data_IF_730084376359
#
_entry.id   IF_730084376359
#
_cell.length_a   1.000
_cell.length_b   1.000
_cell.length_c   1.000
_cell.angle_alpha   90.00
_cell.angle_beta   90.00
_cell.angle_gamma   90.00
#
_symmetry.space_group_name_H-M   'P 1'
#
loop_
_entity.id
_entity.type
_entity.pdbx_description
1 polymer ?
#
# COMPACT_ATOMS: atom_id res chain seq x y z
N UNK A 1 -6.60 39.80 6.61
CA UNK A 1 -5.30 39.68 5.45
C UNK A 1 -5.04 38.23 5.67
N UNK A 2 -5.24 37.35 5.46
CA UNK A 2 -4.83 35.38 5.84
C UNK A 2 -3.68 35.90 4.38
N UNK A 3 -2.39 35.73 5.08
CA UNK A 3 -0.93 35.01 4.43
C UNK A 3 -1.37 33.54 4.01
N UNK A 4 -0.90 33.15 2.59
CA UNK A 4 -1.52 32.22 1.93
C UNK A 4 -0.32 31.20 2.77
N UNK A 5 -0.67 29.97 3.18
CA UNK A 5 0.35 29.07 3.56
C UNK A 5 0.95 28.35 2.75
N UNK A 6 2.15 28.26 3.29
CA UNK A 6 3.69 28.17 2.05
C UNK A 6 3.36 26.26 2.11
N UNK A 7 2.90 25.79 1.67
CA UNK A 7 2.76 24.47 1.54
C UNK A 7 3.96 23.93 1.09
N UNK A 8 4.95 23.61 2.35
CA UNK A 8 6.39 23.37 1.95
C UNK A 8 6.08 21.71 0.72
N UNK A 9 7.05 21.71 -0.05
CA UNK A 9 6.77 20.08 -0.57
C UNK A 9 7.50 19.25 0.66
N UNK A 10 6.92 18.34 0.62
CA UNK A 10 7.75 17.40 1.74
C UNK A 10 8.77 16.92 0.98
N UNK A 11 9.97 16.03 1.32
CA UNK A 11 11.29 15.79 0.53
C UNK A 11 10.55 15.26 -0.56
N UNK A 12 11.06 15.36 -1.83
CA UNK A 12 10.62 14.42 -2.88
C UNK A 12 11.63 13.07 -2.53
N UNK A 13 11.07 12.01 -2.86
CA UNK A 13 11.76 10.78 -3.13
C UNK A 13 12.72 11.41 -3.59
N UNK A 14 14.58 11.12 -3.22
CA UNK A 14 16.09 11.47 -4.11
C UNK A 14 15.79 10.88 -5.35
N UNK A 15 16.03 11.92 -6.15
CA UNK A 15 15.86 11.43 -7.98
C UNK A 15 17.29 11.25 -7.84
N UNK A 16 17.68 9.59 -8.77
CA UNK A 16 18.95 8.97 -9.08
C UNK A 16 18.91 8.31 -8.46
N UNK A 17 18.04 6.59 -8.56
CA UNK A 17 18.16 5.36 -8.03
C UNK A 17 19.63 4.75 -8.63
N UNK A 18 20.29 4.86 -8.27
CA UNK A 18 21.91 4.25 -7.78
C UNK A 18 21.05 2.78 -7.49
N UNK A 19 21.73 2.11 -8.07
CA UNK A 19 21.63 0.60 -7.31
C UNK A 19 22.47 0.48 -6.63
N UNK A 20 21.86 0.70 -5.16
CA UNK A 20 21.92 0.46 -4.16
C UNK A 20 22.06 -1.01 -3.50
N UNK A 21 23.32 -1.84 -3.33
CA UNK A 21 23.26 -2.74 -2.28
C UNK A 21 22.65 -2.40 -1.37
N UNK A 22 21.69 -2.12 -0.89
CA UNK A 22 20.87 -1.84 0.40
C UNK A 22 20.99 -3.01 1.25
N UNK A 23 21.15 -3.11 2.47
CA UNK A 23 20.99 -4.32 3.10
C UNK A 23 19.41 -3.83 4.01
N UNK A 24 18.95 -4.44 4.56
CA UNK A 24 17.55 -4.68 4.99
C UNK A 24 17.84 -3.97 6.28
N UNK A 25 19.07 -3.96 6.86
CA UNK A 25 19.31 -3.08 8.12
C UNK A 25 18.76 -1.20 7.38
N UNK A 26 19.16 -0.79 6.58
CA UNK A 26 19.34 0.22 5.98
C UNK A 26 17.55 0.43 5.04
N UNK A 27 17.20 -0.30 5.54
CA UNK A 27 15.38 -0.10 4.77
C UNK A 27 14.84 0.39 6.21
N UNK A 28 14.39 1.67 5.68
CA UNK A 28 13.14 3.00 5.97
C UNK A 28 12.09 2.54 6.07
N UNK A 29 11.69 1.24 5.91
CA UNK A 29 10.40 1.14 5.68
C UNK A 29 9.02 0.86 7.29
N UNK A 30 9.87 1.63 7.94
CA UNK A 30 8.96 2.14 9.76
C UNK A 30 8.61 0.54 10.21
N UNK A 31 9.16 -0.45 10.45
CA UNK A 31 9.02 -1.10 11.04
C UNK A 31 7.61 -2.43 10.33
N UNK A 32 7.21 -2.04 9.35
CA UNK A 32 6.42 -2.98 8.41
C UNK A 32 6.92 -4.08 7.49
N UNK A 33 8.23 -4.09 7.41
CA UNK A 33 8.48 -5.00 6.51
C UNK A 33 8.42 -6.86 7.37
N UNK A 34 8.86 -7.43 6.44
CA UNK A 34 8.69 -8.65 6.65
C UNK A 34 9.79 -9.27 7.44
N UNK A 35 11.32 -8.50 7.47
CA UNK A 35 12.13 -8.49 8.20
C UNK A 35 12.37 -8.21 9.49
N UNK A 36 11.30 -7.69 10.06
CA UNK A 36 11.43 -6.53 11.30
C UNK A 36 10.93 -7.49 12.32
N UNK A 37 11.66 -6.82 13.34
CA UNK A 37 12.12 -7.90 14.61
C UNK A 37 12.93 -9.16 14.70
N UNK A 38 13.25 -9.67 13.21
CA UNK A 38 15.05 -10.19 13.45
C UNK A 38 16.03 -9.94 14.42
N UNK A 39 16.78 -10.92 14.35
CA UNK A 39 17.75 -10.16 15.27
C UNK A 39 18.87 -10.06 13.85
N UNK A 40 20.04 -9.82 13.86
CA UNK A 40 21.16 -9.83 13.32
C UNK A 40 21.53 -10.89 12.27
N UNK A 41 21.90 -12.09 13.04
CA UNK A 41 22.07 -13.02 12.52
C UNK A 41 20.89 -13.29 11.33
N UNK A 42 19.78 -13.60 11.57
CA UNK A 42 18.98 -13.86 11.06
C UNK A 42 18.39 -12.88 9.93
N UNK A 43 18.45 -11.60 10.04
CA UNK A 43 18.05 -10.90 9.36
C UNK A 43 19.55 -11.29 8.31
N UNK A 44 20.58 -11.34 9.10
CA UNK A 44 21.60 -11.24 7.20
C UNK A 44 21.57 -12.66 6.38
N UNK A 45 20.89 -13.31 7.42
CA UNK A 45 20.32 -14.67 6.30
C UNK A 45 18.62 -14.32 5.29
N UNK A 46 18.20 -13.42 5.70
CA UNK A 46 16.99 -13.05 5.03
C UNK A 46 17.58 -11.94 3.96
N UNK A 47 18.12 -10.98 4.22
CA UNK A 47 19.23 -10.36 2.81
C UNK A 47 19.91 -11.27 2.32
N UNK A 48 20.53 -12.31 2.31
CA UNK A 48 21.07 -13.56 1.39
C UNK A 48 19.93 -13.96 0.25
N UNK A 49 18.91 -13.66 0.98
CA UNK A 49 17.18 -14.71 0.20
C UNK A 49 17.31 -13.44 -0.91
N UNK A 50 16.70 -12.29 -0.36
CA UNK A 50 16.68 -11.43 -1.08
C UNK A 50 17.60 -10.89 -2.27
N UNK A 51 18.65 -11.35 -2.14
CA UNK A 51 19.71 -11.33 -3.31
C UNK A 51 20.01 -10.04 -4.18
N UNK A 52 19.22 -9.68 -4.97
CA UNK A 52 19.21 -8.19 -5.79
C UNK A 52 17.58 -7.21 -5.45
N UNK A 53 17.54 -6.26 -5.22
CA UNK A 53 16.51 -5.41 -5.94
C UNK A 53 16.12 -5.22 -6.97
N UNK A 54 14.88 -5.39 -7.31
CA UNK A 54 14.22 -5.19 -8.86
C UNK A 54 13.85 -3.44 -8.96
N UNK A 55 14.04 -2.65 -9.95
CA UNK A 55 13.51 -1.93 -10.30
C UNK A 55 12.13 -2.06 -11.33
N UNK A 56 11.16 -1.25 -10.97
CA UNK A 56 9.84 -1.39 -11.70
C UNK A 56 9.39 0.38 -11.85
N UNK A 57 9.72 0.48 -13.24
CA UNK A 57 9.18 1.97 -13.71
C UNK A 57 7.70 2.04 -13.65
N UNK A 58 7.41 3.49 -13.64
CA UNK A 58 6.04 3.80 -13.34
C UNK A 58 4.85 3.25 -14.66
N UNK A 59 4.38 2.61 -14.46
CA UNK A 59 3.10 1.78 -15.63
C UNK A 59 3.59 0.61 -15.39
N UNK A 60 4.85 -0.14 -15.49
CA UNK A 60 4.92 -1.27 -15.56
C UNK A 60 4.45 -2.40 -14.66
N UNK A 61 4.23 -3.18 -15.12
CA UNK A 61 3.89 -4.72 -14.59
C UNK A 61 4.75 -5.61 -14.01
N UNK A 62 4.65 -5.71 -12.75
CA UNK A 62 5.35 -6.51 -12.02
C UNK A 62 5.43 -8.25 -11.97
N UNK A 63 3.94 -8.09 -11.96
CA UNK A 63 3.68 -9.54 -12.13
C UNK A 63 2.05 -9.66 -12.63
N UNK A 64 1.76 -10.52 -13.47
CA UNK A 64 -0.17 -10.45 -13.90
C UNK A 64 -0.48 -12.04 -13.32
N UNK A 65 -2.08 -11.18 -13.66
CA UNK A 65 -2.85 -12.95 -13.03
C UNK A 65 -2.40 -13.92 -14.29
N UNK A 66 -2.35 -15.50 -13.82
CA UNK A 66 -2.08 -16.58 -14.36
C UNK A 66 -0.41 -16.83 -14.23
N UNK A 67 0.38 -16.15 -14.02
CA UNK A 67 1.51 -16.27 -13.64
C UNK A 67 2.07 -17.11 -12.75
N UNK A 68 2.97 -17.89 -12.32
CA UNK A 68 3.29 -18.84 -11.25
C UNK A 68 3.62 -17.85 -10.28
N UNK A 69 3.71 -18.20 -9.34
CA UNK A 69 4.15 -18.03 -8.15
C UNK A 69 5.61 -18.67 -7.83
N UNK A 70 6.67 -17.72 -8.18
CA UNK A 70 8.05 -17.89 -7.46
C UNK A 70 8.64 -17.70 -6.77
N UNK A 71 8.54 -15.36 -6.38
CA UNK A 71 8.56 -14.94 -5.25
C UNK A 71 7.44 -14.25 -4.59
N UNK A 72 8.09 -13.65 -3.45
CA UNK A 72 7.05 -12.56 -3.14
C UNK A 72 7.69 -11.30 -3.47
N UNK A 73 7.02 -10.17 -3.50
CA UNK A 73 7.14 -9.31 -3.65
C UNK A 73 7.52 -7.92 -2.13
N UNK A 74 8.58 -7.98 -1.85
CA UNK A 74 8.58 -6.32 -0.70
C UNK A 74 8.96 -5.37 -0.99
N UNK A 75 7.97 -4.24 -0.76
CA UNK A 75 8.22 -2.93 -1.63
C UNK A 75 8.82 -2.16 -0.62
N UNK A 76 10.05 -2.00 -1.47
CA UNK A 76 10.91 -0.82 -0.12
C UNK A 76 10.58 0.31 -0.67
N UNK A 77 10.40 0.75 -1.68
CA UNK A 77 10.11 2.07 -2.30
C UNK A 77 8.72 2.27 -3.57
N UNK A 78 8.27 3.11 -3.41
CA UNK A 78 7.56 3.60 -4.41
C UNK A 78 5.62 3.50 -4.20
N UNK A 79 5.03 3.04 -4.93
CA UNK A 79 3.50 2.81 -4.78
C UNK A 79 3.25 1.74 -6.31
N UNK A 80 2.60 1.01 -5.50
CA UNK A 80 1.79 -0.01 -6.81
C UNK A 80 0.49 -0.05 -6.62
N UNK A 81 -0.20 -0.35 -7.60
CA UNK A 81 -1.85 -0.69 -7.71
C UNK A 81 -2.15 -2.37 -7.84
N UNK A 82 -3.06 -3.45 -7.29
CA UNK A 82 -3.14 -4.79 -7.18
C UNK A 82 -4.42 -4.53 -8.16
N UNK A 83 -4.35 -5.13 -9.53
CA UNK A 83 -5.68 -5.12 -10.42
C UNK A 83 -6.09 -6.66 -10.44
N UNK A 84 -7.45 -7.32 -10.08
CA UNK A 84 -7.79 -8.49 -10.41
C UNK A 84 -8.96 -8.21 -11.79
N UNK A 85 -9.31 -8.65 -12.83
CA UNK A 85 -10.08 -8.93 -13.69
C UNK A 85 -11.25 -9.87 -12.83
N UNK A 86 -12.56 -9.15 -13.77
CA UNK A 86 -13.82 -9.77 -13.31
C UNK A 86 -14.73 -9.68 -14.73
N UNK A 87 -15.96 -10.41 -14.55
CA UNK A 87 -16.50 -10.21 -15.27
C UNK A 87 -17.33 -9.10 -16.09
N UNK A 88 -17.47 -8.16 -15.01
CA UNK A 88 -17.50 -7.05 -15.55
C UNK A 88 -16.76 -5.67 -15.70
N UNK A 89 -15.77 -6.33 -15.63
CA UNK A 89 -14.38 -5.24 -15.61
C UNK A 89 -13.58 -5.48 -14.82
N UNK A 90 -12.15 -4.48 -15.06
CA UNK A 90 -11.11 -4.55 -13.84
C UNK A 90 -11.83 -4.18 -12.68
N UNK A 91 -11.47 -5.04 -11.60
CA UNK A 91 -11.18 -4.27 -9.76
C UNK A 91 -10.35 -3.60 -9.70
N UNK A 92 -9.51 -2.64 -9.01
CA UNK A 92 -8.37 -2.56 -8.69
C UNK A 92 -9.05 -3.06 -6.62
N UNK A 93 -8.01 -3.47 -6.35
CA UNK A 93 -8.33 -4.32 -5.02
C UNK A 93 -7.45 -3.56 -3.95
N UNK A 94 -6.14 -3.19 -3.93
CA UNK A 94 -5.35 -2.32 -2.87
C UNK A 94 -4.57 -1.67 -3.51
N UNK A 95 -3.85 -0.76 -3.16
CA UNK A 95 -2.55 0.15 -3.34
C UNK A 95 -1.48 -0.09 -2.39
N UNK A 96 -0.63 -1.40 -2.85
CA UNK A 96 0.41 -1.45 -2.27
C UNK A 96 1.83 -0.50 -1.75
N UNK A 97 2.10 -0.14 -0.58
CA UNK A 97 2.80 1.17 -0.20
C UNK A 97 4.34 0.36 0.29
N UNK A 98 5.16 1.32 0.54
CA UNK A 98 6.59 1.01 0.89
C UNK A 98 6.47 0.16 2.30
N UNK A 99 6.95 -1.38 2.88
CA UNK A 99 6.88 -2.31 3.67
C UNK A 99 6.16 -3.02 3.60
N UNK A 100 5.13 -3.32 2.46
CA UNK A 100 4.47 -4.39 2.07
C UNK A 100 4.50 -5.26 1.10
N UNK A 101 4.03 -6.50 1.36
CA UNK A 101 4.32 -7.12 0.94
C UNK A 101 2.93 -7.61 -0.24
N UNK A 102 3.61 -8.21 -1.24
CA UNK A 102 2.56 -8.26 -2.54
C UNK A 102 2.81 -9.90 -3.06
N UNK A 103 2.26 -10.48 -3.68
CA UNK A 103 1.72 -11.58 -3.79
C UNK A 103 1.35 -13.08 -2.88
N UNK A 104 0.73 -12.43 -2.17
CA UNK A 104 0.61 -12.92 -1.18
C UNK A 104 -1.00 -13.79 -1.50
N UNK A 105 -1.34 -13.55 -2.38
CA UNK A 105 -2.86 -14.22 -3.38
C UNK A 105 -2.47 -15.10 -3.96
N UNK A 106 -1.12 -15.42 -4.64
CA UNK A 106 -0.60 -16.88 -5.23
C UNK A 106 -0.47 -17.99 -4.19
N UNK A 107 -0.03 -17.69 -3.16
CA UNK A 107 0.64 -18.61 -1.96
C UNK A 107 -0.08 -20.26 -2.20
N UNK A 108 -1.51 -19.69 -1.95
CA UNK A 108 -2.30 -20.96 -1.62
C UNK A 108 -2.99 -21.91 -2.87
N UNK A 109 -2.38 -21.62 -4.29
CA UNK A 109 -3.03 -21.75 -5.64
C UNK A 109 -1.31 -21.81 -6.45
N UNK A 110 -0.60 -21.26 -6.13
CA UNK A 110 0.83 -21.55 -6.67
C UNK A 110 0.86 -20.42 -8.20
N UNK A 111 -0.38 -19.36 -8.24
CA UNK A 111 -0.42 -18.60 -9.32
C UNK A 111 -0.99 -17.56 -8.87
N UNK A 112 -0.51 -16.19 -9.30
CA UNK A 112 -0.70 -15.20 -8.63
C UNK A 112 -2.20 -14.49 -9.74
N UNK A 113 -3.13 -13.97 -8.85
CA UNK A 113 -4.75 -13.92 -8.85
C UNK A 113 -5.11 -12.51 -9.43
N UNK A 114 -3.94 -11.72 -9.52
CA UNK A 114 -4.31 -10.03 -9.80
C UNK A 114 -2.90 -9.39 -10.37
N UNK A 115 -3.11 -8.68 -11.34
CA UNK A 115 -1.60 -7.91 -11.81
C UNK A 115 -1.31 -6.70 -10.78
N UNK A 116 0.47 -6.56 -10.63
CA UNK A 116 0.56 -5.57 -9.36
C UNK A 116 0.98 -4.44 -10.48
N UNK A 117 0.63 -3.39 -10.45
CA UNK A 117 1.03 -2.37 -11.38
C UNK A 117 1.79 -0.86 -10.81
N UNK A 118 3.16 -0.50 -11.07
CA UNK A 118 3.91 0.36 -10.53
C UNK A 118 2.88 1.61 -10.82
N UNK A 119 3.24 2.66 -9.56
CA UNK A 119 2.16 3.53 -10.24
C UNK A 119 3.12 4.68 -10.15
N UNK A 120 4.29 4.57 -9.74
CA UNK A 120 5.58 5.35 -9.70
C UNK A 120 6.36 4.14 -9.98
N UNK A 121 7.85 5.21 -10.14
CA UNK A 121 9.02 4.16 -10.04
C UNK A 121 9.50 3.59 -9.03
N UNK A 122 9.46 2.68 -8.55
CA UNK A 122 9.81 1.98 -7.51
C UNK A 122 10.60 0.81 -7.17
N UNK A 123 11.38 0.35 -6.16
CA UNK A 123 12.31 -0.48 -5.66
C UNK A 123 11.06 -1.62 -4.85
N UNK A 124 11.50 -3.26 -5.35
CA UNK A 124 11.09 -4.18 -4.75
C UNK A 124 12.35 -5.02 -3.99
N UNK A 125 11.84 -6.26 -3.11
CA UNK A 125 12.46 -6.94 -2.76
C UNK A 125 12.42 -7.98 -3.15
N UNK A 126 12.74 -8.74 -4.17
CA UNK A 126 12.36 -9.96 -4.61
C UNK A 126 12.30 -11.16 -3.76
N UNK A 127 11.71 -11.98 -3.24
CA UNK A 127 11.70 -13.22 -2.14
C UNK A 127 11.46 -14.40 -2.54
N UNK A 128 12.30 -15.32 -3.23
CA UNK A 128 12.09 -16.72 -3.47
C UNK A 128 11.35 -17.68 -2.78
N UNK A 129 9.75 -17.77 -2.92
CA UNK A 129 9.05 -18.26 -2.27
C UNK A 129 9.53 -20.14 -1.21
N UNK A 130 9.87 -20.13 -2.64
CA UNK A 130 10.69 -21.89 -1.91
C UNK A 130 11.94 -21.76 -0.92
N UNK A 131 12.49 -20.58 -1.14
CA UNK A 131 13.54 -20.38 -0.31
C UNK A 131 13.46 -19.44 0.95
N UNK A 132 12.11 -19.07 0.97
CA UNK A 132 11.12 -18.42 2.27
C UNK A 132 10.78 -19.23 3.16
N UNK A 133 10.40 -20.25 2.49
CA UNK A 133 9.68 -21.66 3.11
C UNK A 133 10.77 -22.13 4.00
N UNK A 134 11.60 -22.25 3.30
CA UNK A 134 13.45 -23.08 4.08
C UNK A 134 13.37 -22.31 5.20
N UNK A 135 13.41 -20.89 5.11
CA UNK A 135 13.73 -20.04 6.09
C UNK A 135 12.27 -19.34 7.62
N UNK A 136 11.03 -20.15 6.85
CA UNK A 136 10.05 -20.36 7.71
C UNK A 136 10.24 -21.26 8.91
N UNK A 137 10.84 -22.80 8.57
CA UNK A 137 11.17 -23.92 9.31
C UNK A 137 12.86 -23.24 9.99
N UNK A 138 13.42 -22.62 10.00
CA UNK A 138 14.91 -22.37 11.00
C UNK A 138 14.34 -20.96 11.29
N UNK A 139 13.54 -19.99 10.94
CA UNK A 139 13.52 -18.61 11.97
C UNK A 139 11.76 -18.59 12.46
N UNK A 140 11.65 -19.20 13.30
CA UNK A 140 9.73 -19.25 14.31
C UNK A 140 9.48 -18.13 14.08
N UNK A 141 10.62 -17.10 14.28
CA UNK A 141 9.86 -15.50 14.44
C UNK A 141 9.47 -15.32 12.68
N UNK A 142 9.76 -15.36 11.85
CA UNK A 142 9.94 -14.85 10.25
C UNK A 142 8.62 -15.62 9.88
N UNK A 143 8.23 -16.65 10.13
CA UNK A 143 7.21 -17.53 10.02
C UNK A 143 5.79 -17.08 11.18
N UNK A 144 5.87 -16.87 12.24
CA UNK A 144 4.77 -16.23 12.98
C UNK A 144 4.55 -14.59 12.31
N UNK A 145 5.47 -13.79 11.87
CA UNK A 145 5.32 -12.39 10.88
C UNK A 145 4.43 -12.48 9.96
N UNK A 146 5.06 -13.93 9.13
CA UNK A 146 4.41 -14.26 7.93
C UNK A 146 3.17 -14.03 8.02
N UNK A 147 2.29 -14.66 8.81
CA UNK A 147 1.28 -15.36 8.93
C UNK A 147 0.35 -14.12 9.79
N UNK A 148 0.77 -13.40 10.77
CA UNK A 148 -0.03 -11.61 10.82
C UNK A 148 -0.24 -11.18 9.62
N UNK A 149 1.12 -10.77 8.43
CA UNK A 149 0.71 -10.04 7.34
C UNK A 149 -0.22 -10.33 6.60
N UNK A 150 -0.31 -11.72 6.56
CA UNK A 150 -1.22 -12.89 5.73
C UNK A 150 -3.22 -12.44 6.43
N UNK A 151 -2.89 -12.68 7.49
CA UNK A 151 -4.21 -12.00 8.67
C UNK A 151 -4.42 -10.73 7.85
N UNK A 152 -3.41 -9.70 8.17
CA UNK A 152 -3.99 -8.62 8.18
C UNK A 152 -4.33 -8.01 6.51
N UNK A 153 -3.86 -8.96 5.44
CA UNK A 153 -4.39 -8.47 4.73
C UNK A 153 -5.57 -9.33 4.22
N UNK A 154 -6.15 -10.81 5.17
CA UNK A 154 -7.76 -11.05 4.95
C UNK A 154 -8.28 -10.18 5.40
N UNK A 155 -7.86 -9.42 6.44
CA UNK A 155 -8.97 -8.05 7.35
C UNK A 155 -9.03 -7.09 6.39
N UNK A 156 -8.04 -6.57 5.24
CA UNK A 156 -7.84 -5.74 4.59
C UNK A 156 -8.83 -6.06 3.81
N UNK A 157 -9.07 -6.99 2.89
CA UNK A 157 -9.97 -7.76 1.30
C UNK A 157 -11.15 -7.92 2.06
N UNK A 158 -11.51 -8.50 3.81
CA UNK A 158 -13.37 -8.50 4.60
C UNK A 158 -13.01 -6.83 4.51
N UNK A 159 -12.71 -6.22 5.01
CA UNK A 159 -12.89 -4.48 4.85
C UNK A 159 -13.21 -4.03 3.70
N UNK A 160 -12.92 -4.10 2.83
CA UNK A 160 -13.40 -3.64 1.72
C UNK A 160 -14.64 -4.34 0.85
N UNK A 161 -14.74 -5.76 1.06
CA UNK A 161 -15.96 -6.34 1.01
C UNK A 161 -16.93 -5.27 1.45
N UNK A 162 -17.32 -5.38 3.17
CA UNK A 162 -17.69 -5.05 3.56
C UNK A 162 -18.04 -2.89 3.26
N UNK A 163 -17.13 -1.89 2.64
CA UNK A 163 -16.69 -0.85 2.28
C UNK A 163 -17.72 -0.65 1.09
N UNK A 164 -17.47 -1.80 0.45
CA UNK A 164 -18.16 -2.02 -1.42
C UNK A 164 -20.22 -2.44 -1.27
N UNK A 165 -20.07 -3.17 0.13
CA UNK A 165 -21.65 -3.79 0.29
C UNK A 165 -22.36 -3.22 0.59
N UNK A 166 -21.54 -2.79 1.72
CA UNK A 166 -22.51 -1.81 3.22
C UNK A 166 -22.68 -0.11 3.11
N UNK A 167 -21.90 0.36 2.48
CA UNK A 167 -21.19 2.03 2.71
C UNK A 167 -22.03 2.67 1.87
N UNK A 168 -22.16 4.00 2.35
CA UNK A 168 -22.69 4.88 0.96
C UNK A 168 -21.44 5.46 0.52
N UNK A 169 -21.39 6.07 -0.94
CA UNK A 169 -20.62 6.90 -1.64
C UNK A 169 -19.56 7.92 -0.82
N UNK A 170 -19.80 8.46 0.07
CA UNK A 170 -19.70 9.28 0.96
C UNK A 170 -18.71 8.64 1.87
N UNK A 171 -19.17 7.78 2.63
CA UNK A 171 -18.57 6.76 3.63
C UNK A 171 -17.33 6.07 3.54
N UNK A 172 -17.36 5.51 1.72
CA UNK A 172 -16.63 4.89 0.94
C UNK A 172 -15.03 5.47 0.76
N UNK A 173 -15.54 7.17 0.78
CA UNK A 173 -14.27 8.19 0.15
C UNK A 173 -13.91 8.54 1.40
N UNK A 174 -14.60 9.06 2.65
CA UNK A 174 -14.63 9.09 3.96
C UNK A 174 -13.19 7.77 4.36
N UNK A 175 -13.68 6.77 4.31
CA UNK A 175 -12.50 5.75 4.72
C UNK A 175 -11.66 5.60 4.24
N UNK A 176 -11.65 5.52 2.81
CA UNK A 176 -10.39 5.66 1.85
C UNK A 176 -9.68 7.06 2.36
N UNK A 177 -9.46 7.70 2.47
CA UNK A 177 -9.21 9.26 2.97
C UNK A 177 -8.46 8.96 4.24
N UNK A 178 -9.03 8.59 5.24
CA UNK A 178 -8.59 7.68 6.40
C UNK A 178 -7.80 7.05 6.38
N UNK A 179 -8.17 5.72 5.73
CA UNK A 179 -7.25 4.56 5.62
C UNK A 179 -5.57 5.10 4.84
N UNK A 180 -5.75 5.54 3.78
CA UNK A 180 -4.13 6.66 3.56
C UNK A 180 -3.52 7.48 4.34
N UNK A 181 -4.16 8.04 5.24
CA UNK A 181 -3.47 8.88 6.46
C UNK A 181 -3.09 8.00 7.01
N UNK A 182 -3.91 6.88 7.69
CA UNK A 182 -3.50 5.62 8.52
C UNK A 182 -2.10 5.01 7.76
N UNK A 183 -1.85 4.98 6.83
CA UNK A 183 -1.06 4.26 5.97
C UNK A 183 0.27 5.24 6.09
N UNK A 184 0.14 6.71 5.65
CA UNK A 184 1.01 7.29 5.64
C UNK A 184 2.06 7.47 7.24
N UNK A 185 1.10 7.83 8.30
CA UNK A 185 1.36 8.06 9.53
C UNK A 185 2.13 6.46 10.16
N UNK A 186 1.98 4.98 9.62
CA UNK A 186 2.50 3.98 9.81
C UNK A 186 3.81 3.96 9.14
N UNK A 187 4.09 5.20 8.34
CA UNK A 187 5.51 5.15 7.80
C UNK A 187 6.59 6.42 8.09
N UNK A 188 5.76 6.94 9.40
CA UNK A 188 6.18 7.79 9.48
C UNK A 188 6.21 9.84 8.86
N UNK A 189 4.78 9.54 8.25
CA UNK A 189 4.83 10.36 7.43
C UNK A 189 3.38 11.20 8.12
N UNK A 190 3.24 12.48 7.50
CA UNK A 190 1.55 13.03 8.10
C UNK A 190 0.57 12.21 7.68
N UNK A 191 -0.30 11.94 8.89
CA UNK A 191 -1.64 11.52 8.33
C UNK A 191 -2.99 12.45 8.14
N UNK A 192 -2.47 13.74 7.86
CA UNK A 192 -3.42 14.33 7.46
C UNK A 192 -3.13 15.48 5.77
N UNK A 193 -1.54 15.20 5.73
CA UNK A 193 -1.34 15.80 4.47
C UNK A 193 -0.15 14.61 3.69
N UNK A 194 -0.72 14.25 2.28
CA UNK A 194 -0.35 13.23 1.51
C UNK A 194 -0.69 13.39 0.25
N UNK A 195 0.12 12.83 -0.86
CA UNK A 195 -0.04 12.77 -2.18
C UNK A 195 -0.84 10.97 -2.51
N UNK A 196 -2.13 11.22 -3.53
CA UNK A 196 -2.45 10.49 -4.12
C UNK A 196 -1.58 9.68 -4.97
N UNK A 197 -1.21 8.41 -4.93
CA UNK A 197 -0.26 8.69 -6.74
C UNK A 197 -1.16 7.80 -7.25
N UNK A 198 -2.47 7.15 -7.30
CA UNK A 198 -3.43 6.53 -7.77
C UNK A 198 -4.18 7.79 -8.83
N UNK A 199 -4.87 7.09 -10.05
CA UNK A 199 -5.61 8.11 -10.83
C UNK A 199 -7.21 7.89 -10.13
N UNK A 200 -7.76 9.26 -10.19
CA UNK A 200 -9.47 9.42 -10.32
C UNK A 200 -9.98 7.66 -10.71
N UNK A 201 -9.64 7.18 -11.75
CA UNK A 201 -10.53 6.10 -12.05
C UNK A 201 -10.04 5.20 -10.97
N UNK A 202 -8.32 5.02 -10.94
CA UNK A 202 -8.07 3.80 -9.95
C UNK A 202 -8.98 3.86 -8.35
N UNK A 203 -9.19 4.90 -8.28
CA UNK A 203 -9.92 5.38 -7.30
C UNK A 203 -11.53 4.78 -6.89
N UNK A 204 -12.09 5.13 -7.88
CA UNK A 204 -13.28 5.45 -8.81
C UNK A 204 -13.32 3.18 -8.34
N UNK A 205 -12.58 2.91 -9.17
CA UNK A 205 -12.62 1.09 -9.36
C UNK A 205 -12.13 0.58 -8.22
N UNK A 206 -11.57 0.92 -7.01
CA UNK A 206 -11.20 0.64 -5.88
C UNK A 206 -12.46 0.65 -4.90
N UNK A 207 -13.25 1.71 -5.03
CA UNK A 207 -14.33 2.41 -3.96
C UNK A 207 -15.70 2.10 -5.10
N UNK A 208 -15.95 1.33 -5.90
CA UNK A 208 -17.13 0.75 -7.10
C UNK A 208 -18.12 2.35 -7.14
N UNK A 209 -17.23 3.39 -7.67
CA UNK A 209 -17.72 4.55 -8.20
C UNK A 209 -17.26 4.78 -9.24
N UNK A 210 -18.33 5.28 -10.25
CA UNK A 210 -17.25 6.14 -11.44
C UNK A 210 -16.04 7.36 -11.40
N UNK A 211 -15.31 7.95 -12.29
CA UNK A 211 -14.76 9.31 -11.71
C UNK A 211 -15.26 10.41 -11.79
N UNK A 212 -16.56 10.45 -12.02
CA UNK A 212 -17.33 11.59 -12.32
C UNK A 212 -18.07 11.76 -10.54
N UNK A 213 -18.10 10.45 -9.84
CA UNK A 213 -18.95 10.52 -8.34
C UNK A 213 -17.17 10.76 -7.31
N UNK A 214 -16.40 10.40 -7.75
CA UNK A 214 -14.90 10.52 -7.27
C UNK A 214 -14.85 11.77 -7.25
N UNK A 215 -14.67 12.88 -8.26
CA UNK A 215 -14.78 14.28 -8.26
C UNK A 215 -15.39 14.70 -8.19
N UNK A 216 -16.72 14.56 -7.69
CA UNK A 216 -17.92 15.09 -6.94
C UNK A 216 -17.76 15.25 -5.42
N UNK A 217 -17.74 14.11 -5.21
CA UNK A 217 -17.57 14.13 -3.80
C UNK A 217 -15.92 14.71 -3.24
N UNK A 218 -14.84 14.85 -4.12
CA UNK A 218 -13.96 15.47 -3.74
C UNK A 218 -13.81 16.95 -3.07
N UNK A 219 -14.63 17.70 -4.39
CA UNK A 219 -15.45 18.82 -4.42
C UNK A 219 -16.30 19.06 -3.10
N UNK A 220 -17.36 18.41 -3.10
CA UNK A 220 -18.09 18.74 -1.71
C UNK A 220 -17.37 18.67 -0.54
N UNK A 221 -16.26 17.43 -0.13
CA UNK A 221 -15.95 17.64 1.23
C UNK A 221 -14.77 18.73 1.06
N UNK A 222 -14.31 19.35 -0.30
CA UNK A 222 -13.74 20.68 -0.10
C UNK A 222 -14.89 21.98 0.29
N UNK A 223 -15.92 21.97 0.10
CA UNK A 223 -16.67 22.80 0.23
C UNK A 223 -17.40 22.85 1.39
N UNK A 224 -17.21 21.41 2.37
CA UNK A 224 -17.59 21.37 3.53
C UNK A 224 -16.53 21.47 4.31
N UNK A 225 -15.16 22.31 4.32
CA UNK A 225 -14.00 22.44 4.77
C UNK A 225 -13.24 20.78 5.65
N UNK A 226 -13.41 20.14 4.81
CA UNK A 226 -13.05 19.09 5.77
C UNK A 226 -11.80 18.31 4.60
N UNK A 227 -11.45 18.63 4.03
CA UNK A 227 -10.29 18.44 2.92
C UNK A 227 -9.84 19.78 1.86
N UNK A 228 -8.84 19.80 1.74
CA UNK A 228 -8.23 20.82 0.89
C UNK A 228 -7.49 19.82 -0.17
N UNK A 229 -7.74 20.30 -1.78
CA UNK A 229 -7.24 19.13 -2.75
C UNK A 229 -6.49 19.54 -3.58
N UNK A 230 -4.93 19.87 -4.07
CA UNK A 230 -4.58 20.62 -5.10
C UNK A 230 -3.74 19.34 -5.85
N UNK A 231 -3.84 19.19 -7.42
CA UNK A 231 -4.17 18.03 -8.00
C UNK A 231 -4.14 16.75 -7.37
N UNK A 232 -3.27 16.38 -7.08
CA UNK A 232 -2.75 15.03 -6.17
C UNK A 232 -2.47 15.20 -4.64
N UNK A 233 -2.17 16.55 -4.10
CA UNK A 233 -1.97 16.66 -2.66
C UNK A 233 -3.64 17.03 -2.17
N UNK A 234 -3.79 16.00 -0.98
CA UNK A 234 -4.49 16.67 -0.30
C UNK A 234 -4.16 16.19 1.27
N UNK A 235 -4.78 17.68 1.85
CA UNK A 235 -4.66 17.70 3.44
C UNK A 235 -5.86 17.75 3.98
N UNK A 236 -6.23 16.94 4.63
CA UNK A 236 -7.68 16.28 5.72
C UNK A 236 -7.47 17.83 6.72
N UNK A 237 -8.29 18.55 6.60
CA UNK A 237 -8.61 20.13 7.58
C UNK A 237 -9.31 19.87 8.54
N UNK A 238 -10.16 18.72 8.46
CA UNK A 238 -11.08 18.00 9.53
C UNK A 238 -10.94 16.59 9.80
N UNK A 239 -9.65 16.03 10.59
CA UNK A 239 -9.51 14.33 10.29
C UNK A 239 -10.12 13.81 11.25
N UNK A 240 -11.36 14.65 12.05
CA UNK A 240 -11.57 13.92 13.18
C UNK A 240 -13.03 13.69 12.56
N UNK A 241 -13.37 14.64 11.78
CA UNK A 241 -14.59 14.60 11.18
C UNK A 241 -14.29 13.23 9.73
N UNK A 242 -13.57 13.60 9.40
CA UNK A 242 -12.94 12.14 8.02
C UNK A 242 -13.43 11.27 9.25
N UNK A 243 -12.89 10.80 10.04
CA UNK A 243 -12.95 9.55 11.08
C UNK A 243 -14.04 9.62 11.66
N UNK A 244 -15.38 10.34 11.98
CA UNK A 244 -16.27 9.77 11.85
C UNK A 244 -17.38 9.60 10.65
N UNK A 245 -17.02 9.81 9.72
CA UNK A 245 -17.88 9.64 8.46
C UNK A 245 -16.90 8.08 8.06
N UNK A 246 -16.29 7.96 8.65
CA UNK A 246 -15.17 6.61 8.16
C UNK A 246 -16.39 5.51 9.33
N UNK A 247 -16.40 4.61 8.58
CA UNK A 247 -16.83 3.23 9.19
C UNK A 247 -16.23 2.88 10.45
N UNK A 248 -15.54 3.15 11.49
CA UNK A 248 -14.68 3.07 12.61
C UNK A 248 -14.04 1.73 12.42
N UNK A 249 -13.96 1.55 11.59
CA UNK A 249 -12.26 0.51 11.47
C UNK A 249 -11.15 0.80 10.92
N UNK A 250 -10.44 0.10 12.15
CA UNK A 250 -9.25 0.54 12.41
C UNK A 250 -8.36 -0.99 11.28
N UNK A 251 -7.67 -0.03 10.10
CA UNK A 251 -6.98 -1.23 9.53
C UNK A 251 -6.06 -2.12 10.27
N UNK A 252 -5.87 -2.82 10.17
CA UNK A 252 -4.81 -4.10 10.83
C UNK A 252 -2.96 -2.93 10.93
N UNK A 253 -3.26 -2.72 12.25
CA UNK A 253 -1.59 -2.19 11.97
C UNK A 253 -0.56 -3.22 11.96
N UNK A 254 -0.11 -3.42 11.35
CA UNK A 254 1.16 -3.99 12.13
C UNK A 254 1.85 -3.47 13.15
N UNK A 255 1.26 -4.31 14.02
CA UNK A 255 2.16 -4.09 15.41
C UNK A 255 3.96 -4.18 15.82
N UNK A 256 4.27 -2.98 16.18
CA UNK A 256 5.73 -3.29 16.67
C UNK A 256 5.90 -4.38 17.50
#
# INVERSE_FOLDING_TARGET
MNAPLRVSPGPAPPGLLTVMKGQCGDCNTGGLCLSTGLDSGNKMRFDRLVGQHRRVAAGDTLYRTGQPLRSLYALRCGFFKTRRRGPAGDQITGFPMAGELMGLEAVGTGIHQSDAIALEDSIVCELPFAGLERLFEDIPGLHRRFYRLMSCEINREQHLMLLLGHMRAEQRMATFLADMGAAYAARGYSPAQFQLRMSREDIGSYLGLTIESISRLLGRFTKLGLITVDKRAVVLTDPQRIAEMASGFSPCSPMV
#
